data_IF_657717642805
#
_entry.id   IF_657717642805
#
_cell.length_a   1.000
_cell.length_b   1.000
_cell.length_c   1.000
_cell.angle_alpha   90.00
_cell.angle_beta   90.00
_cell.angle_gamma   90.00
#
_symmetry.space_group_name_H-M   'P 1'
#
loop_
_entity.id
_entity.type
_entity.pdbx_description
1 polymer ?
#
# COMPACT_ATOMS: atom_id res chain seq x y z
N UNK A 1 16.60 -7.62 -8.96
CA UNK A 1 15.73 -7.98 -8.85
C UNK A 1 14.74 -7.35 -9.76
N UNK A 2 14.68 -7.95 -10.83
CA UNK A 2 13.33 -7.40 -11.92
C UNK A 2 12.22 -7.37 -11.11
N UNK A 3 11.42 -6.16 -11.06
CA UNK A 3 10.15 -6.39 -10.82
C UNK A 3 8.97 -7.78 -10.83
N UNK A 4 9.81 -8.38 -11.33
CA UNK A 4 8.19 -9.33 -12.52
C UNK A 4 8.69 -10.82 -11.35
N UNK A 5 9.17 -10.82 -10.15
CA UNK A 5 9.90 -12.20 -9.17
C UNK A 5 9.93 -11.30 -7.45
N UNK A 6 9.52 -10.22 -7.55
CA UNK A 6 9.12 -9.69 -6.02
C UNK A 6 7.60 -9.88 -5.86
N UNK A 7 7.57 -10.46 -4.52
CA UNK A 7 6.68 -10.63 -3.65
C UNK A 7 6.25 -9.01 -3.68
N UNK A 8 4.92 -8.81 -2.65
CA UNK A 8 4.91 -7.57 -2.22
C UNK A 8 5.38 -6.86 -1.45
N UNK A 9 6.02 -8.32 -0.02
CA UNK A 9 6.77 -7.67 0.79
C UNK A 9 7.94 -6.95 0.89
N UNK A 10 8.57 -7.44 0.40
CA UNK A 10 9.68 -7.87 -0.87
C UNK A 10 10.03 -6.51 -1.78
N UNK A 11 8.44 -5.99 -2.27
CA UNK A 11 8.42 -4.71 -2.94
C UNK A 11 8.85 -3.90 -2.02
N UNK A 12 8.08 -3.43 -1.48
CA UNK A 12 8.03 -2.37 -0.06
C UNK A 12 9.38 -2.73 0.76
N UNK A 13 10.45 -3.79 1.02
CA UNK A 13 11.47 -3.48 1.26
C UNK A 13 12.66 -3.31 0.30
N UNK A 14 12.65 -3.36 -0.75
CA UNK A 14 12.97 -2.69 -1.61
C UNK A 14 13.39 -1.26 -1.78
N UNK A 15 12.78 -0.63 -1.59
CA UNK A 15 12.38 1.10 -1.25
C UNK A 15 13.66 1.45 0.05
N UNK A 16 14.79 1.82 -0.72
CA UNK A 16 16.32 2.10 0.47
C UNK A 16 15.66 3.05 1.76
N UNK A 17 13.93 3.59 1.62
CA UNK A 17 13.52 4.49 3.06
C UNK A 17 12.99 3.54 3.67
N UNK A 18 12.32 2.40 3.09
CA UNK A 18 11.67 1.20 3.88
C UNK A 18 12.65 -0.01 4.43
N UNK A 19 13.51 -0.32 3.72
CA UNK A 19 14.46 -1.58 3.99
C UNK A 19 15.13 -2.05 5.29
N UNK A 20 15.22 -0.75 6.16
CA UNK A 20 15.64 -0.89 7.52
C UNK A 20 14.21 -1.26 8.26
N UNK A 21 12.92 -1.40 7.98
CA UNK A 21 11.43 -1.57 8.57
C UNK A 21 11.60 -3.45 8.90
N UNK A 22 11.43 -3.76 10.40
CA UNK A 22 11.06 -4.93 10.20
C UNK A 22 9.64 -5.86 9.27
N UNK A 23 9.97 -7.10 8.97
CA UNK A 23 8.81 -7.35 8.25
C UNK A 23 7.55 -7.34 8.93
N UNK A 24 7.40 -7.17 9.73
CA UNK A 24 6.19 -7.37 10.98
C UNK A 24 5.44 -5.99 11.13
N UNK A 25 5.65 -5.20 10.61
CA UNK A 25 5.51 -3.36 10.50
C UNK A 25 5.00 -3.39 8.97
N UNK A 26 5.71 -4.00 7.39
CA UNK A 26 5.13 -4.24 6.68
C UNK A 26 3.85 -5.10 6.41
N UNK A 27 3.86 -5.98 6.84
CA UNK A 27 2.61 -6.77 7.18
C UNK A 27 1.24 -6.32 7.79
N UNK A 28 1.72 -5.27 9.03
CA UNK A 28 0.61 -4.66 9.54
C UNK A 28 0.22 -3.45 8.43
N UNK A 29 1.07 -2.85 8.08
CA UNK A 29 0.78 -1.83 7.06
C UNK A 29 -0.10 -2.59 5.78
N UNK A 30 0.30 -3.29 5.54
CA UNK A 30 -0.44 -4.22 4.54
C UNK A 30 -1.94 -4.66 4.77
N UNK A 31 -1.61 -5.03 5.75
CA UNK A 31 -3.20 -5.71 6.24
C UNK A 31 -4.31 -4.60 7.27
N UNK A 32 -3.59 -3.06 7.00
CA UNK A 32 -4.22 -2.18 7.52
C UNK A 32 -5.38 -1.71 6.13
N UNK A 33 -4.76 -1.88 4.70
CA UNK A 33 -5.24 -1.78 3.57
C UNK A 33 -5.85 -2.56 3.08
N UNK A 34 -6.32 -4.06 3.57
CA UNK A 34 -6.98 -4.84 3.54
C UNK A 34 -6.09 -6.47 2.71
N UNK A 35 -4.86 -6.02 2.49
CA UNK A 35 -4.41 -7.78 1.88
C UNK A 35 -4.09 -8.39 3.15
N UNK A 36 -4.69 -9.66 2.77
CA UNK A 36 -4.40 -11.33 3.29
C UNK A 36 -3.16 -11.66 3.21
N UNK A 37 -2.97 -12.70 4.23
CA UNK A 37 -1.64 -13.13 4.04
C UNK A 37 -1.38 -13.93 3.11
N UNK A 38 -2.20 -14.37 2.49
CA UNK A 38 -1.69 -14.98 1.04
C UNK A 38 -1.58 -13.97 -0.30
N UNK A 39 -2.29 -13.03 -0.14
CA UNK A 39 -1.86 -11.69 -1.14
C UNK A 39 -0.43 -11.09 -1.10
N UNK A 40 -0.34 -11.36 0.48
CA UNK A 40 1.25 -10.25 0.99
C UNK A 40 2.92 -11.35 0.20
N UNK A 41 2.24 -12.25 -0.44
CA UNK A 41 3.21 -13.56 -0.72
C UNK A 41 3.12 -14.18 -2.08
N UNK A 42 1.99 -13.05 -2.88
CA UNK A 42 1.61 -12.84 -4.40
C UNK A 42 2.90 -12.12 -5.08
N UNK A 43 2.80 -12.78 -6.15
CA UNK A 43 3.55 -11.70 -7.12
C UNK A 43 3.27 -10.24 -7.43
N UNK A 44 3.80 -8.98 -7.43
CA UNK A 44 3.61 -7.80 -7.66
C UNK A 44 2.57 -7.53 -9.11
N UNK A 45 2.98 -8.28 -10.01
CA UNK A 45 2.68 -7.88 -11.92
C UNK A 45 1.58 -9.07 -11.29
N UNK A 46 1.10 -10.14 -10.48
CA UNK A 46 -0.54 -10.12 -10.65
C UNK A 46 -1.60 -9.82 -9.39
N UNK A 47 -0.95 -8.54 -9.10
CA UNK A 47 -2.28 -7.43 -8.44
C UNK A 47 -2.73 -6.55 -9.49
N UNK A 48 -4.34 -6.80 -9.29
CA UNK A 48 -5.15 -5.89 -9.88
C UNK A 48 -4.47 -4.14 -9.48
N UNK A 49 -5.11 -3.08 -10.53
CA UNK A 49 -4.97 -2.17 -10.80
C UNK A 49 -5.27 -1.34 -9.21
N UNK A 50 -6.39 -2.16 -8.54
CA UNK A 50 -6.68 -1.13 -6.98
C UNK A 50 -5.98 -1.94 -5.95
N UNK A 51 -5.46 -3.41 -6.23
CA UNK A 51 -4.33 -3.72 -5.37
C UNK A 51 -2.97 -2.63 -5.56
N UNK A 52 -2.56 -2.36 -6.36
CA UNK A 52 -1.72 -1.53 -6.89
C UNK A 52 -1.90 -0.46 -6.02
N UNK A 53 -2.68 0.42 -6.42
CA UNK A 53 -3.24 1.44 -5.22
C UNK A 53 -3.34 1.37 -3.66
N UNK A 54 -3.90 0.16 -3.44
CA UNK A 54 -3.93 0.06 -2.15
C UNK A 54 -2.04 -0.29 -1.64
N UNK A 55 -1.62 -1.02 -2.52
CA UNK A 55 -0.33 -0.91 -2.18
C UNK A 55 0.73 0.15 -2.12
N UNK A 56 0.22 1.48 -3.34
CA UNK A 56 0.99 2.75 -3.01
C UNK A 56 0.88 3.19 -1.56
N UNK A 57 -0.63 3.10 -1.25
CA UNK A 57 -1.12 3.30 0.03
C UNK A 57 -0.46 2.79 1.41
N UNK A 58 -0.28 1.46 0.92
CA UNK A 58 0.62 0.76 2.56
C UNK A 58 1.59 1.28 2.41
N UNK A 59 2.42 1.89 1.31
CA UNK A 59 3.83 2.04 1.54
C UNK A 59 4.31 4.00 2.13
N UNK A 60 3.12 4.56 1.39
CA UNK A 60 2.85 6.00 2.07
C UNK A 60 2.73 6.12 3.40
N UNK A 61 1.83 4.85 4.47
CA UNK A 61 1.34 5.03 5.50
C UNK A 61 2.81 4.76 6.28
N UNK A 62 3.58 3.59 5.86
CA UNK A 62 5.12 2.91 5.90
C UNK A 62 6.33 4.43 6.32
N UNK A 63 6.19 5.10 4.97
CA UNK A 63 6.68 6.63 4.78
C UNK A 63 6.54 7.26 5.59
N UNK A 64 5.25 7.26 6.69
CA UNK A 64 4.51 8.83 7.28
C UNK A 64 4.49 9.75 6.23
N UNK A 65 3.92 9.55 5.10
CA UNK A 65 3.61 10.40 4.01
C UNK A 65 2.89 11.76 4.54
N UNK A 66 3.04 12.65 4.36
CA UNK A 66 1.94 13.97 5.17
C UNK A 66 1.38 14.35 3.66
N UNK A 67 1.50 14.12 1.91
CA UNK A 67 1.24 14.58 0.85
C UNK A 67 0.99 13.25 0.24
N UNK A 68 -0.20 12.32 -0.04
CA UNK A 68 -0.58 11.20 -1.10
C UNK A 68 -0.53 11.62 -2.61
N UNK A 69 0.21 12.12 -3.37
CA UNK A 69 -0.10 12.22 -4.75
C UNK A 69 0.06 11.27 -5.62
N UNK A 70 -2.01 10.83 -5.50
CA UNK A 70 -1.71 10.16 -6.22
C UNK A 70 -2.78 10.13 -7.57
N UNK A 71 -1.74 10.33 -8.92
CA UNK A 71 -1.87 10.78 -10.22
C UNK A 71 -3.16 9.96 -11.01
N UNK A 72 -4.08 10.17 -11.71
CA UNK A 72 -5.51 9.53 -12.12
C UNK A 72 -5.69 8.53 -11.87
N UNK A 73 -6.75 8.75 -10.48
CA UNK A 73 -7.46 7.23 -9.97
C UNK A 73 -8.04 6.99 -11.21
N UNK A 74 -9.06 7.94 -11.97
CA UNK A 74 -10.48 8.02 -12.22
C UNK A 74 -10.21 6.78 -13.49
N UNK A 75 -9.28 5.88 -14.08
CA UNK A 75 -9.85 5.47 -15.52
C UNK A 75 -10.33 3.31 -14.96
N UNK A 76 -9.88 3.21 -13.72
CA UNK A 76 -10.58 2.01 -13.57
C UNK A 76 -10.96 1.50 -12.16
N UNK A 77 -11.21 2.95 -11.38
CA UNK A 77 -11.53 2.94 -9.97
C UNK A 77 -12.94 2.42 -9.67
N UNK A 78 -13.22 1.30 -9.08
CA UNK A 78 -14.74 0.96 -8.44
C UNK A 78 -14.64 1.91 -7.12
N UNK A 79 -16.13 2.61 -7.36
CA UNK A 79 -16.32 4.09 -6.22
C UNK A 79 -16.40 3.65 -4.89
N UNK A 80 -16.13 2.04 -4.48
CA UNK A 80 -15.51 1.45 -3.27
C UNK A 80 -14.31 1.69 -2.79
N UNK A 81 -12.91 1.34 -3.53
CA UNK A 81 -12.37 1.92 -3.41
C UNK A 81 -11.91 3.84 -3.02
N UNK A 82 -12.26 4.44 -3.52
CA UNK A 82 -12.08 5.51 -3.09
C UNK A 82 -12.87 5.95 -1.72
N UNK A 83 -14.06 5.52 -1.52
CA UNK A 83 -15.15 5.87 -0.29
C UNK A 83 -14.18 5.46 0.62
N UNK A 84 -13.10 3.78 0.60
CA UNK A 84 -12.65 3.18 1.87
C UNK A 84 -11.59 4.46 2.12
N UNK A 85 -10.60 4.70 0.85
CA UNK A 85 -9.16 5.68 0.99
C UNK A 85 -9.53 7.00 1.62
N UNK A 86 -10.80 7.92 1.05
CA UNK A 86 -11.19 8.93 2.03
C UNK A 86 -11.72 8.50 3.39
N UNK A 87 -12.41 7.64 4.24
CA UNK A 87 -12.11 7.15 5.12
C UNK A 87 -11.09 6.88 6.06
N UNK A 88 -10.21 6.48 5.44
CA UNK A 88 -8.71 6.12 5.92
C UNK A 88 -8.34 7.18 6.20
N UNK A 89 -7.62 8.24 5.13
CA UNK A 89 -7.28 8.96 5.41
C UNK A 89 -8.10 10.47 6.05
N UNK A 90 -9.61 10.53 6.00
CA UNK A 90 -10.12 10.89 7.38
C UNK A 90 -9.51 10.63 8.94
N UNK A 91 -9.64 8.85 9.12
CA UNK A 91 -8.91 8.84 10.35
C UNK A 91 -7.52 9.04 10.94
N UNK A 92 -6.77 9.55 9.80
CA UNK A 92 -5.26 9.18 10.19
C UNK A 92 -5.05 10.88 10.77
N UNK A 93 -5.66 11.39 9.54
CA UNK A 93 -5.49 13.20 9.65
C UNK A 93 -5.90 13.21 11.58
N UNK A 94 -7.06 12.65 12.53
CA UNK A 94 -7.89 12.90 13.74
C UNK A 94 -6.41 12.09 14.85
N UNK A 95 -5.53 10.95 14.05
CA UNK A 95 -4.68 11.06 14.73
C UNK A 95 -3.29 11.98 15.46
N UNK A 96 -2.92 12.75 14.26
CA UNK A 96 -2.11 13.57 14.24
C UNK A 96 -2.77 15.02 14.85
N UNK A 97 -3.77 15.19 15.70
CA UNK A 97 -4.29 15.99 16.15
C UNK A 97 -4.35 15.81 17.88
#
# INVERSE_FOLDING_TARGET
ATLEEMDVVAYILSDPLLAHLPREEVHKALSAVGFDDDMKTRLITNLSGGWKMKLALARAMLLQADVLLLDEPTNHMDTTNVAWLVNYLNTQVRRAS
#
